data_IF_327292344179
#
_entry.id   IF_327292344179
#
_cell.length_a   1.000
_cell.length_b   1.000
_cell.length_c   1.000
_cell.angle_alpha   90.00
_cell.angle_beta   90.00
_cell.angle_gamma   90.00
#
_symmetry.space_group_name_H-M   'P 1'
#
loop_
_entity.id
_entity.type
_entity.pdbx_description
1 polymer ?
#
# COMPACT_ATOMS: atom_id res chain seq x y z
N UNK A 1 7.65 -8.08 -24.35
CA UNK A 1 6.01 -8.59 -23.83
C UNK A 1 6.15 -9.69 -24.50
N UNK A 2 6.40 -10.68 -24.08
CA UNK A 2 5.76 -11.80 -24.55
C UNK A 2 4.43 -12.38 -23.97
N UNK A 3 3.39 -12.61 -25.15
CA UNK A 3 1.99 -13.29 -24.74
C UNK A 3 2.35 -15.00 -24.13
N UNK A 4 1.66 -14.50 -22.67
CA UNK A 4 1.56 -15.28 -21.62
C UNK A 4 1.57 -14.88 -20.00
N UNK A 5 2.44 -13.96 -19.76
CA UNK A 5 2.90 -13.96 -18.60
C UNK A 5 1.81 -12.47 -18.13
N UNK A 6 0.54 -13.32 -17.47
CA UNK A 6 -0.13 -12.03 -16.76
C UNK A 6 0.22 -11.30 -15.65
N UNK A 7 0.19 -9.68 -15.76
CA UNK A 7 0.82 -9.10 -14.61
C UNK A 7 0.46 -9.91 -13.28
N UNK A 8 1.08 -9.68 -12.45
CA UNK A 8 1.59 -9.93 -11.05
C UNK A 8 -0.14 -9.88 -10.27
N UNK A 9 -0.57 -8.41 -10.78
CA UNK A 9 -1.90 -7.92 -10.02
C UNK A 9 -2.96 -9.04 -10.29
N UNK A 10 -3.21 -9.44 -11.26
CA UNK A 10 -4.36 -10.30 -11.70
C UNK A 10 -4.99 -11.09 -10.49
N UNK A 11 -3.74 -12.38 -10.66
CA UNK A 11 -4.29 -13.75 -10.05
C UNK A 11 -3.92 -13.13 -8.26
N UNK A 12 -3.71 -12.37 -7.50
CA UNK A 12 -3.66 -11.90 -6.85
C UNK A 12 -5.43 -11.52 -6.00
N UNK A 13 -6.11 -10.76 -6.91
CA UNK A 13 -7.25 -10.52 -7.12
C UNK A 13 -8.20 -11.57 -7.14
N UNK A 14 -8.10 -12.52 -8.27
CA UNK A 14 -8.72 -13.92 -7.71
C UNK A 14 -8.90 -14.26 -6.55
N UNK A 15 -7.64 -14.50 -6.13
CA UNK A 15 -7.55 -15.37 -4.91
C UNK A 15 -8.32 -14.87 -3.82
N UNK A 16 -8.51 -13.50 -3.80
CA UNK A 16 -9.33 -12.90 -2.54
C UNK A 16 -10.84 -13.00 -2.65
N UNK A 17 -11.16 -13.04 -4.23
CA UNK A 17 -12.57 -13.20 -4.38
C UNK A 17 -13.12 -14.56 -3.80
N UNK A 18 -12.34 -15.75 -4.23
CA UNK A 18 -12.43 -16.73 -3.74
C UNK A 18 -12.59 -16.91 -2.21
N UNK A 19 -11.97 -16.02 -0.79
CA UNK A 19 -11.71 -16.50 0.63
C UNK A 19 -12.77 -15.47 0.75
N UNK A 20 -13.99 -14.94 0.29
CA UNK A 20 -14.87 -14.04 1.08
C UNK A 20 -15.53 -14.76 1.75
N UNK A 21 -16.05 -14.50 3.20
CA UNK A 21 -15.45 -13.21 3.78
C UNK A 21 -13.99 -13.28 4.64
N UNK A 22 -13.24 -12.54 4.26
CA UNK A 22 -11.76 -12.40 4.84
C UNK A 22 -11.63 -12.28 6.22
N UNK A 23 -11.12 -12.82 7.22
CA UNK A 23 -10.89 -11.58 8.20
C UNK A 23 -9.65 -11.25 8.10
N UNK A 24 -8.62 -9.99 8.42
CA UNK A 24 -7.52 -9.79 8.87
C UNK A 24 -6.63 -10.77 8.97
N UNK A 25 -6.68 -11.48 10.08
CA UNK A 25 -5.85 -12.80 10.00
C UNK A 25 -5.58 -13.60 8.44
N UNK A 26 -6.85 -14.06 7.69
CA UNK A 26 -7.20 -14.57 6.57
C UNK A 26 -6.31 -13.63 5.64
N UNK A 27 -6.46 -12.60 5.45
CA UNK A 27 -5.60 -11.54 4.70
C UNK A 27 -4.15 -11.59 5.23
N UNK A 28 -3.58 -11.78 5.90
CA UNK A 28 -2.49 -11.88 6.56
C UNK A 28 -1.75 -12.72 5.74
N UNK A 29 -2.24 -14.18 5.90
CA UNK A 29 -1.45 -15.43 5.77
C UNK A 29 -1.72 -15.94 3.91
N UNK A 30 -2.79 -15.11 3.31
CA UNK A 30 -3.13 -15.33 1.78
C UNK A 30 -1.93 -14.12 1.47
N UNK A 31 -2.06 -12.99 1.62
CA UNK A 31 -0.48 -11.81 1.33
C UNK A 31 1.02 -12.34 1.37
N UNK A 32 0.99 -13.32 2.62
CA UNK A 32 2.26 -13.59 2.62
C UNK A 32 2.51 -15.11 1.80
N UNK A 33 1.29 -15.87 1.34
CA UNK A 33 1.54 -17.16 0.77
C UNK A 33 1.80 -16.55 -0.98
N UNK A 34 0.78 -15.72 -1.45
CA UNK A 34 1.13 -14.67 -2.22
C UNK A 34 2.62 -14.06 -2.85
N UNK A 35 2.98 -13.90 -1.49
CA UNK A 35 4.19 -13.05 -1.64
C UNK A 35 5.16 -14.13 -1.89
N UNK A 36 5.27 -15.36 -1.27
CA UNK A 36 6.65 -16.60 -1.14
C UNK A 36 6.51 -17.42 -2.57
N UNK A 37 5.27 -16.91 -3.35
CA UNK A 37 5.12 -17.77 -4.99
C UNK A 37 5.63 -16.97 -5.83
N UNK A 38 5.43 -15.81 -5.77
CA UNK A 38 6.10 -14.72 -6.50
C UNK A 38 7.81 -14.76 -6.62
N UNK A 39 7.82 -14.59 -5.14
CA UNK A 39 9.26 -14.67 -4.67
C UNK A 39 10.18 -15.72 -5.31
N UNK A 40 9.45 -17.25 -5.23
CA UNK A 40 9.99 -18.40 -6.17
C UNK A 40 9.75 -18.20 -7.45
N UNK A 41 8.72 -17.63 -8.03
CA UNK A 41 8.48 -17.56 -9.67
C UNK A 41 10.12 -16.49 -9.85
N UNK A 42 10.50 -15.35 -9.51
CA UNK A 42 11.07 -14.49 -9.27
C UNK A 42 12.51 -14.84 -9.07
N UNK A 43 13.04 -15.89 -7.95
CA UNK A 43 14.03 -16.06 -8.06
C UNK A 43 14.53 -17.46 -8.65
N UNK A 44 13.22 -18.56 -9.21
CA UNK A 44 13.84 -19.17 -10.54
C UNK A 44 14.49 -18.77 -11.61
N UNK A 45 13.48 -17.36 -12.12
CA UNK A 45 14.03 -17.07 -12.97
C UNK A 45 15.55 -16.29 -13.22
N UNK A 46 15.38 -15.55 -11.99
CA UNK A 46 17.04 -14.82 -11.82
C UNK A 46 18.30 -16.18 -11.82
N UNK A 47 17.98 -17.20 -11.07
CA UNK A 47 18.75 -18.46 -11.22
C UNK A 47 19.10 -19.21 -12.29
N UNK A 48 18.17 -18.77 -12.91
CA UNK A 48 18.07 -19.41 -14.81
C UNK A 48 18.79 -18.42 -15.57
N UNK A 49 19.14 -16.98 -14.42
CA UNK A 49 19.93 -16.23 -15.77
C UNK A 49 19.18 -15.63 -17.08
N UNK A 50 17.81 -15.85 -17.02
CA UNK A 50 16.88 -15.46 -18.05
C UNK A 50 16.71 -14.61 -18.57
N UNK A 51 16.86 -13.43 -17.64
CA UNK A 51 16.56 -11.71 -17.75
C UNK A 51 17.79 -10.78 -17.21
N UNK A 52 17.95 -9.91 -17.58
CA UNK A 52 18.49 -9.26 -16.73
C UNK A 52 18.37 -8.62 -14.97
N UNK A 53 19.40 -8.14 -14.54
CA UNK A 53 19.07 -8.20 -12.62
C UNK A 53 18.23 -7.22 -12.75
N UNK A 54 18.01 -5.70 -13.16
CA UNK A 54 17.50 -4.39 -13.25
C UNK A 54 15.98 -5.25 -13.01
N UNK A 55 15.52 -6.04 -14.35
CA UNK A 55 14.06 -6.78 -14.32
C UNK A 55 13.94 -7.14 -13.00
N UNK A 56 14.52 -7.23 -11.90
CA UNK A 56 14.57 -8.26 -10.93
C UNK A 56 14.10 -8.03 -9.72
N UNK A 57 14.72 -6.61 -9.75
CA UNK A 57 14.72 -4.88 -9.05
C UNK A 57 13.46 -4.61 -9.07
N UNK A 58 12.68 -4.42 -10.55
CA UNK A 58 11.74 -4.16 -10.95
C UNK A 58 10.63 -4.82 -10.39
N UNK A 59 10.99 -6.22 -10.62
CA UNK A 59 9.62 -7.29 -10.46
C UNK A 59 9.21 -7.28 -8.60
N UNK A 60 10.39 -7.14 -7.97
CA UNK A 60 10.08 -7.19 -6.81
C UNK A 60 9.53 -6.14 -5.90
N UNK A 61 9.64 -4.53 -6.77
CA UNK A 61 9.51 -3.51 -6.68
C UNK A 61 7.77 -3.76 -6.75
N UNK A 62 7.37 -3.91 -7.52
CA UNK A 62 6.09 -4.27 -8.01
C UNK A 62 5.30 -5.14 -7.53
N UNK A 63 6.07 -6.48 -7.30
CA UNK A 63 5.18 -7.23 -5.94
C UNK A 63 4.79 -6.31 -4.81
N UNK A 64 5.37 -5.76 -4.44
CA UNK A 64 5.68 -5.07 -3.19
C UNK A 64 4.52 -3.61 -3.49
N UNK A 65 4.52 -3.47 -4.44
CA UNK A 65 3.32 -2.11 -4.33
C UNK A 65 1.94 -2.67 -5.07
N UNK A 66 2.33 -4.16 -5.16
CA UNK A 66 0.76 -4.82 -5.68
C UNK A 66 0.08 -5.40 -4.31
N UNK A 67 1.28 -5.85 -3.11
CA UNK A 67 1.25 -5.95 -2.17
C UNK A 67 0.05 -5.23 -1.21
N UNK A 68 1.15 -3.99 -1.30
CA UNK A 68 0.63 -2.90 -0.50
C UNK A 68 -1.11 -2.76 -0.85
N UNK A 69 -0.63 -2.16 -1.80
CA UNK A 69 -2.42 -1.80 -2.76
C UNK A 69 -3.39 -2.51 -2.11
N UNK A 70 -3.28 -4.14 -2.08
CA UNK A 70 -4.54 -4.88 -1.70
C UNK A 70 -4.58 -4.84 -0.16
N UNK A 71 -3.52 -4.95 0.57
CA UNK A 71 -3.69 -4.93 2.23
C UNK A 71 -4.42 -3.36 2.48
N UNK A 72 -3.62 -2.45 2.13
CA UNK A 72 -4.54 -1.47 2.37
C UNK A 72 -6.31 -1.22 1.78
N UNK A 73 -6.02 -1.85 0.51
CA UNK A 73 -7.96 -1.78 0.10
C UNK A 73 -8.58 -2.52 1.22
N UNK A 74 -7.93 -3.82 1.44
CA UNK A 74 -8.76 -4.74 1.84
C UNK A 74 -9.12 -4.39 3.72
N UNK A 75 -7.83 -3.61 4.16
CA UNK A 75 -8.01 -3.46 6.14
C UNK A 75 -8.75 -2.13 6.00
N UNK A 76 -8.70 -1.59 4.94
CA UNK A 76 -9.43 0.26 5.05
C UNK A 76 -10.84 -0.78 4.69
N UNK A 77 -11.29 -1.30 4.04
CA UNK A 77 -13.05 -1.77 3.93
C UNK A 77 -13.11 -2.52 5.14
N UNK A 78 -12.12 -3.40 5.64
CA UNK A 78 -13.08 -4.10 7.00
C UNK A 78 -12.54 -3.21 8.32
N UNK A 79 -12.07 -1.75 8.64
CA UNK A 79 -11.25 -1.33 9.54
C UNK A 79 -12.56 0.16 9.21
N UNK A 80 -12.45 0.23 8.41
CA UNK A 80 -13.15 1.88 8.37
C UNK A 80 -14.75 1.65 7.76
N UNK A 81 -14.97 0.56 6.95
CA UNK A 81 -15.97 -0.10 6.18
C UNK A 81 -15.77 0.32 5.16
N UNK A 82 -16.83 -0.37 3.63
CA UNK A 82 -16.52 -0.25 2.43
C UNK A 82 -16.91 1.19 1.88
N UNK A 83 -17.15 2.20 2.37
CA UNK A 83 -17.35 3.79 1.73
C UNK A 83 -16.00 4.51 2.00
N UNK A 84 -14.54 3.67 2.51
CA UNK A 84 -13.83 3.90 2.38
C UNK A 84 -12.80 3.95 1.46
N UNK A 85 -12.98 2.78 0.72
CA UNK A 85 -12.22 2.21 -0.18
C UNK A 85 -12.57 3.19 -1.61
N UNK A 86 -13.69 3.89 -2.00
CA UNK A 86 -14.21 5.19 -2.68
C UNK A 86 -12.85 6.63 -2.41
N UNK A 87 -13.01 6.39 -1.04
CA UNK A 87 -12.69 7.65 -0.32
C UNK A 87 -11.74 7.93 0.28
N UNK A 88 -10.61 7.44 0.02
CA UNK A 88 -9.27 7.17 0.62
C UNK A 88 -8.51 8.15 1.26
N UNK A 89 -8.72 8.16 2.70
CA UNK A 89 -8.68 9.18 3.74
C UNK A 89 -7.05 9.69 3.57
N UNK A 90 -6.10 8.59 3.21
CA UNK A 90 -4.32 8.92 3.42
C UNK A 90 -4.05 8.40 2.09
N UNK A 91 -2.67 8.66 2.32
CA UNK A 91 -1.33 8.82 0.83
C UNK A 91 -0.51 8.01 2.00
N UNK A 92 0.17 6.70 1.16
CA UNK A 92 0.95 5.85 1.35
C UNK A 92 2.41 6.01 0.50
N UNK A 93 3.35 6.92 0.68
CA UNK A 93 4.94 7.09 0.22
C UNK A 93 5.80 5.93 0.23
N UNK A 94 5.92 5.37 -0.90
CA UNK A 94 7.51 4.43 -0.53
C UNK A 94 8.68 5.48 -0.67
N UNK A 95 9.41 5.15 0.27
CA UNK A 95 10.96 5.42 0.32
C UNK A 95 11.54 4.91 0.23
N UNK A 96 13.19 5.25 0.11
CA UNK A 96 14.32 4.11 0.12
C UNK A 96 14.60 3.43 -1.17
N UNK A 97 14.53 1.96 -1.29
CA UNK A 97 14.48 0.93 -2.38
C UNK A 97 13.40 1.33 -3.22
N UNK A 98 12.04 0.83 -2.12
CA UNK A 98 10.68 0.92 -3.38
C UNK A 98 10.71 2.11 -3.31
N UNK A 99 10.91 3.58 -2.76
CA UNK A 99 11.15 4.62 -4.31
C UNK A 99 11.54 4.92 -4.96
N UNK A 100 12.95 4.24 -4.92
CA UNK A 100 13.48 3.73 -6.38
C UNK A 100 13.05 2.61 -7.39
N UNK A 101 12.33 2.21 -7.16
CA UNK A 101 11.76 0.72 -7.93
C UNK A 101 13.26 0.20 -7.84
N UNK A 102 14.11 -0.25 -6.81
CA UNK A 102 15.19 -1.09 -6.83
C UNK A 102 15.02 -2.37 -6.04
N UNK A 103 14.19 -2.09 -5.24
CA UNK A 103 14.25 -3.46 -4.44
C UNK A 103 14.53 -4.77 -4.40
N UNK A 104 15.17 -5.69 -3.31
CA UNK A 104 15.61 -6.65 -3.36
C UNK A 104 15.30 -7.62 -2.51
N UNK A 105 15.58 -8.88 -2.75
CA UNK A 105 14.92 -10.06 -1.71
C UNK A 105 14.91 -9.63 -0.08
N UNK A 106 15.86 -9.19 0.20
CA UNK A 106 16.04 -8.70 1.84
C UNK A 106 15.81 -7.44 1.93
N UNK A 107 15.29 -6.23 1.47
CA UNK A 107 14.67 -4.83 1.27
C UNK A 107 14.04 -4.81 2.04
N UNK A 108 14.16 -3.87 3.25
CA UNK A 108 12.69 -3.48 3.96
C UNK A 108 11.67 -2.63 3.35
N UNK A 109 10.36 -2.15 3.85
CA UNK A 109 9.79 -1.07 3.11
C UNK A 109 9.72 -0.13 3.85
N UNK A 110 9.99 1.02 3.53
CA UNK A 110 10.62 2.20 4.62
C UNK A 110 8.71 3.34 3.80
N UNK A 111 7.95 3.07 4.75
CA UNK A 111 6.48 3.69 4.08
C UNK A 111 6.30 5.04 4.84
N UNK A 112 5.73 5.80 4.49
CA UNK A 112 5.13 7.41 5.13
C UNK A 112 3.78 7.10 4.80
N UNK A 113 3.16 7.44 6.04
CA UNK A 113 1.48 7.64 6.12
C UNK A 113 1.31 8.97 6.14
N UNK A 114 0.20 9.53 5.13
CA UNK A 114 -0.18 10.79 5.25
C UNK A 114 -1.53 11.06 5.35
N UNK A 115 -2.18 11.69 6.07
CA UNK A 115 -3.71 11.59 6.43
C UNK A 115 -3.92 13.53 6.29
N UNK A 116 -4.94 14.13 5.72
CA UNK A 116 -5.30 15.06 6.22
C UNK A 116 -6.49 15.70 6.93
N UNK A 117 -6.42 14.66 8.04
CA UNK A 117 -7.48 14.88 9.30
C UNK A 117 -6.73 15.73 10.62
N UNK A 118 -7.05 15.90 11.32
CA UNK A 118 -6.31 15.97 12.45
C UNK A 118 -6.45 15.10 13.91
N UNK A 119 -4.96 14.74 13.80
CA UNK A 119 -4.94 13.41 14.30
C UNK A 119 -4.30 13.57 15.45
N UNK A 120 -4.80 12.92 16.60
CA UNK A 120 -3.85 12.56 17.95
C UNK A 120 -3.20 11.18 17.53
N UNK A 121 -2.09 11.40 18.22
CA UNK A 121 -1.25 9.65 18.10
C UNK A 121 -0.75 9.84 20.10
N UNK A 122 -1.82 8.36 20.14
CA UNK A 122 -1.35 7.84 21.31
C UNK A 122 -0.28 7.24 21.46
N UNK A 123 1.14 8.64 21.51
CA UNK A 123 2.44 7.66 21.54
C UNK A 123 2.55 7.91 23.27
N UNK A 124 3.97 6.85 23.32
CA UNK A 124 4.39 6.53 24.63
C UNK A 124 5.16 7.48 25.41
N UNK A 125 5.12 8.41 24.50
CA UNK A 125 6.03 9.94 25.32
C UNK A 125 5.36 11.27 25.06
N UNK A 126 4.45 11.96 25.93
CA UNK A 126 4.75 13.35 25.97
C UNK A 126 6.24 14.08 25.80
N UNK A 127 6.70 14.32 24.53
CA UNK A 127 7.71 15.44 24.10
C UNK A 127 7.21 15.85 22.90
N UNK A 128 6.68 16.82 22.65
CA UNK A 128 7.26 17.84 21.32
C UNK A 128 6.63 17.62 20.62
N UNK A 129 5.32 18.22 20.10
CA UNK A 129 5.44 19.07 18.85
C UNK A 129 3.45 19.62 19.33
N UNK A 130 3.03 20.82 19.30
CA UNK A 130 1.79 20.83 19.49
C UNK A 130 1.34 21.27 17.68
N UNK A 131 0.93 20.40 16.84
CA UNK A 131 0.16 20.71 15.56
C UNK A 131 -0.66 21.88 16.00
N UNK A 132 -0.31 23.55 15.83
CA UNK A 132 -1.03 24.71 15.39
C UNK A 132 -1.93 24.26 14.51
N UNK A 133 -3.38 23.69 14.23
CA UNK A 133 -4.07 24.05 13.33
C UNK A 133 -3.90 25.27 12.38
N UNK A 134 -4.54 24.65 10.96
CA UNK A 134 -4.21 25.76 10.52
C UNK A 134 -5.31 26.07 10.20
N UNK A 135 -6.16 27.10 10.65
CA UNK A 135 -7.62 27.44 10.63
C UNK A 135 -7.53 28.59 9.45
N UNK A 136 -8.21 27.68 8.67
CA UNK A 136 -8.72 28.49 7.25
C UNK A 136 -9.93 29.47 7.69
N UNK A 137 -9.24 31.07 7.47
CA UNK A 137 -10.56 31.70 7.78
C UNK A 137 -11.54 31.73 6.90
N UNK A 138 -12.88 31.35 7.52
CA UNK A 138 -13.99 31.70 6.96
C UNK A 138 -14.22 33.03 6.85
N UNK A 139 -14.16 33.59 5.47
CA UNK A 139 -15.02 34.90 4.85
C UNK A 139 -16.43 34.74 5.49
N UNK A 140 -16.91 36.01 6.64
CA UNK A 140 -18.25 36.03 6.72
C UNK A 140 -18.21 37.24 5.61
N UNK A 141 -18.72 37.28 4.80
CA UNK A 141 -19.49 38.96 4.36
C UNK A 141 -20.80 38.85 4.28
N UNK A 142 -21.14 39.34 5.39
CA UNK A 142 -22.18 40.46 5.18
C UNK A 142 -23.84 39.95 4.74
N UNK A 143 -24.89 40.18 5.21
CA UNK A 143 -26.22 40.79 5.38
C UNK A 143 -26.73 41.64 4.69
N UNK A 144 -27.09 41.98 3.68
CA UNK A 144 -27.99 43.22 3.05
C UNK A 144 -28.85 42.53 2.49
N UNK A 145 -30.17 43.10 2.60
CA UNK A 145 -31.33 43.36 2.11
C UNK A 145 -32.42 43.08 3.23
N UNK A 146 -33.30 44.40 2.75
CA UNK A 146 -33.93 45.10 1.46
C UNK A 146 -33.70 46.83 1.65
#
# INVERSE_FOLDING_TARGET
>A
MREGELAPGLHLSTWIRQLLPLSLSDLKHLLRRYKYEEFLRITVRDLAETGPFEETLEELSSLAVVLIRVALREVTRVVLGPQWQVQWPFLVLGMGKLGGNELTYHSDLDLIFLHSGTGFTSGPNETGRRSTGFVSPSGSSRSSSP
#
